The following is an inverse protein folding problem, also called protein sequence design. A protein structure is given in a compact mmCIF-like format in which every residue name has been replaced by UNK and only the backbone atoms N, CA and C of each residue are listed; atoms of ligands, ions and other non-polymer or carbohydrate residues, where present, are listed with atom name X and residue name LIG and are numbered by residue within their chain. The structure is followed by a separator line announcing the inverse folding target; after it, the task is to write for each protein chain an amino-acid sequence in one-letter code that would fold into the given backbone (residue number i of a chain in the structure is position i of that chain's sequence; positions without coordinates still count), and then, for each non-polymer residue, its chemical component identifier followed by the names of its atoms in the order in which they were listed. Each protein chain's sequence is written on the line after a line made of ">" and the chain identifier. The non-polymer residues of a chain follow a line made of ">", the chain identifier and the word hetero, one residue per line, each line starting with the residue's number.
data_IF_613020074094
#
_entry.id   IF_613020074094
#
_cell.length_a   1.000
_cell.length_b   1.000
_cell.length_c   1.000
_cell.angle_alpha   90.00
_cell.angle_beta   90.00
_cell.angle_gamma   90.00
#
_symmetry.space_group_name_H-M   'P 1'
#
loop_
_entity.id
_entity.type
_entity.pdbx_description
1 polymer ?
#
# COMPACT_ATOMS: atom_id res chain seq x y z
N UNK A 1 -9.78 2.58 -36.77
CA UNK A 1 -8.95 3.89 -36.58
C UNK A 1 -7.83 3.86 -35.65
N UNK A 2 -6.68 3.25 -35.41
CA UNK A 2 -5.50 3.29 -34.98
C UNK A 2 -4.97 4.38 -34.73
N UNK A 3 -5.30 4.55 -33.15
CA UNK A 3 -4.73 5.93 -32.43
C UNK A 3 -3.09 5.06 -32.21
N UNK A 4 -2.52 5.96 -32.65
CA UNK A 4 -1.05 6.06 -32.64
C UNK A 4 -1.20 5.85 -30.98
N UNK A 5 0.19 5.46 -31.04
CA UNK A 5 0.24 5.32 -29.14
C UNK A 5 1.35 6.35 -28.93
N UNK A 6 0.56 7.36 -27.99
CA UNK A 6 1.90 8.31 -27.50
C UNK A 6 1.96 7.98 -26.87
N UNK A 7 3.22 7.82 -26.60
CA UNK A 7 4.17 7.37 -25.89
C UNK A 7 4.67 7.76 -24.60
N UNK A 8 4.08 8.59 -23.78
CA UNK A 8 4.62 9.33 -22.91
C UNK A 8 3.35 9.31 -21.09
N UNK A 9 2.61 8.08 -21.52
CA UNK A 9 1.62 8.03 -19.95
C UNK A 9 2.88 7.71 -19.30
N UNK A 10 3.03 8.34 -17.81
CA UNK A 10 3.62 7.76 -16.52
C UNK A 10 2.47 7.59 -15.24
N UNK A 11 2.79 6.46 -14.55
CA UNK A 11 2.36 6.27 -13.65
C UNK A 11 3.61 6.40 -12.23
N UNK A 12 2.50 6.52 -11.39
CA UNK A 12 3.06 6.88 -10.19
C UNK A 12 3.15 5.73 -9.07
N UNK A 13 3.71 5.17 -8.60
CA UNK A 13 4.24 4.24 -7.74
C UNK A 13 3.96 5.10 -6.20
N UNK A 14 3.39 5.58 -5.42
CA UNK A 14 3.38 5.92 -4.44
C UNK A 14 3.64 4.85 -3.20
N UNK A 15 4.69 4.75 -2.07
CA UNK A 15 4.72 3.87 -1.25
C UNK A 15 4.84 4.45 0.36
N UNK A 16 4.02 4.18 1.07
CA UNK A 16 4.40 4.91 2.21
C UNK A 16 4.75 3.91 3.42
N UNK A 17 5.83 3.88 4.01
CA UNK A 17 6.69 2.73 5.04
C UNK A 17 6.67 3.57 6.23
N UNK A 18 5.91 2.91 7.14
CA UNK A 18 5.99 3.14 8.84
C UNK A 18 6.80 2.46 9.35
N UNK A 19 7.98 2.86 10.04
CA UNK A 19 9.11 2.15 10.98
C UNK A 19 9.07 3.04 12.50
N UNK A 20 8.83 2.27 13.41
CA UNK A 20 9.47 2.93 14.80
C UNK A 20 9.06 4.09 14.90
N UNK A 21 7.85 4.78 14.60
CA UNK A 21 7.60 6.56 14.73
C UNK A 21 7.96 7.16 13.59
N UNK A 22 8.94 6.70 12.55
CA UNK A 22 9.00 7.69 11.16
C UNK A 22 8.44 7.04 9.73
N UNK A 23 7.24 7.79 9.62
CA UNK A 23 6.74 7.68 8.54
C UNK A 23 7.11 8.39 7.13
N UNK A 24 7.67 7.57 6.11
CA UNK A 24 8.65 8.38 4.83
C UNK A 24 7.43 7.69 3.77
N UNK A 25 8.17 8.27 2.72
CA UNK A 25 6.68 8.33 1.33
C UNK A 25 8.43 8.06 0.35
N UNK A 26 7.99 7.19 -0.41
CA UNK A 26 8.55 7.40 -1.50
C UNK A 26 7.93 7.59 -3.32
N UNK A 27 8.12 7.77 -4.04
CA UNK A 27 7.46 8.19 -5.64
C UNK A 27 8.38 7.82 -6.12
N UNK A 28 7.99 6.51 -7.32
CA UNK A 28 9.01 6.16 -8.10
C UNK A 28 8.17 6.17 -9.64
N UNK A 29 8.40 6.98 -10.49
CA UNK A 29 8.21 7.20 -11.78
C UNK A 29 7.76 5.29 -12.65
N UNK A 30 6.26 5.32 -13.31
CA UNK A 30 6.58 4.07 -14.06
C UNK A 30 6.26 4.21 -15.36
N UNK A 31 6.94 3.70 -16.50
CA UNK A 31 6.39 4.00 -18.15
C UNK A 31 5.74 2.60 -18.17
N UNK A 32 4.18 3.80 -18.81
CA UNK A 32 3.05 2.72 -19.75
C UNK A 32 4.27 2.10 -20.98
N UNK A 33 3.80 1.05 -21.07
CA UNK A 33 4.36 -0.03 -22.45
C UNK A 33 3.22 -0.20 -22.84
N UNK A 34 2.01 -0.30 -22.58
CA UNK A 34 0.83 -1.29 -22.98
C UNK A 34 -0.53 -0.94 -22.15
N UNK A 35 -1.61 -0.32 -22.73
CA UNK A 35 -2.80 -0.14 -22.39
C UNK A 35 -4.40 -1.18 -22.97
N UNK A 36 -4.15 -1.66 -22.07
CA UNK A 36 -5.67 -2.74 -22.49
C UNK A 36 -6.99 -2.49 -22.01
N UNK A 37 -7.99 -3.02 -22.27
CA UNK A 37 -8.79 -2.04 -21.51
C UNK A 37 -9.53 -2.88 -20.41
N UNK A 38 -8.35 -3.90 -19.66
CA UNK A 38 -8.69 -4.45 -18.28
C UNK A 38 -7.39 -4.04 -17.17
N UNK A 39 -6.23 -3.84 -18.78
CA UNK A 39 -4.90 -3.62 -17.37
C UNK A 39 -4.25 -2.56 -18.09
N UNK A 40 -3.24 -2.40 -17.40
CA UNK A 40 -1.78 -1.53 -18.03
C UNK A 40 -0.34 -2.31 -17.73
N UNK A 41 0.40 -2.49 -18.63
CA UNK A 41 1.46 -3.25 -18.61
C UNK A 41 2.92 -1.78 -18.41
N UNK A 42 3.41 -2.38 -17.52
CA UNK A 42 4.37 -0.32 -16.67
C UNK A 42 5.85 -1.32 -16.60
N UNK A 43 6.67 0.01 -16.76
CA UNK A 43 7.92 -0.75 -16.90
C UNK A 43 8.94 0.49 -15.66
N UNK A 44 9.08 0.22 -14.68
CA UNK A 44 10.25 0.68 -13.67
C UNK A 44 11.72 1.31 -14.09
N UNK A 45 12.21 2.05 -13.56
CA UNK A 45 13.20 2.74 -14.55
C UNK A 45 14.74 0.84 -13.84
N UNK A 46 14.51 0.22 -13.20
CA UNK A 46 15.43 -0.69 -12.99
C UNK A 46 14.88 -1.91 -13.99
N UNK A 47 14.20 -1.62 -14.92
CA UNK A 47 13.92 -2.75 -15.97
C UNK A 47 12.51 -3.63 -15.75
N UNK A 48 12.26 -4.04 -14.28
CA UNK A 48 11.08 -4.47 -14.14
C UNK A 48 9.48 -3.95 -14.90
N UNK A 49 9.00 -5.11 -15.35
CA UNK A 49 7.69 -4.90 -15.96
C UNK A 49 6.64 -5.47 -14.90
N UNK A 50 5.50 -4.64 -14.48
CA UNK A 50 4.38 -5.03 -14.35
C UNK A 50 2.91 -5.12 -14.83
N UNK A 51 2.23 -6.10 -14.69
CA UNK A 51 0.96 -5.52 -15.15
C UNK A 51 0.23 -5.32 -13.86
N UNK A 52 -0.90 -4.17 -14.15
CA UNK A 52 -1.92 -3.26 -12.70
C UNK A 52 -3.37 -3.16 -13.59
N UNK A 53 -4.01 -4.03 -12.91
CA UNK A 53 -5.49 -4.24 -13.55
C UNK A 53 -6.10 -2.69 -12.99
N UNK A 54 -6.88 -2.07 -14.25
CA UNK A 54 -7.44 -0.82 -14.23
C UNK A 54 -8.14 -0.25 -12.77
N UNK A 55 -9.19 -0.88 -12.23
CA UNK A 55 -9.31 -1.04 -11.20
C UNK A 55 -8.51 -0.95 -9.78
N UNK A 56 -6.89 -1.30 -9.90
CA UNK A 56 -6.47 -1.45 -9.03
C UNK A 56 -6.01 0.02 -9.28
N UNK A 57 -5.83 1.07 -9.99
CA UNK A 57 -5.38 2.07 -10.04
C UNK A 57 -5.98 3.38 -8.97
N UNK A 58 -5.34 4.47 -8.30
CA UNK A 58 -5.48 4.84 -6.99
C UNK A 58 -6.20 3.71 -5.87
N UNK A 59 -6.08 2.85 -5.81
CA UNK A 59 -6.56 1.67 -4.70
C UNK A 59 -5.12 1.49 -3.63
N UNK A 60 -5.24 1.92 -2.53
CA UNK A 60 -4.29 1.59 -1.56
C UNK A 60 -4.29 -0.23 -1.24
N UNK A 61 -3.15 -0.49 -1.64
CA UNK A 61 -2.94 -1.93 -0.75
C UNK A 61 -1.82 -1.87 0.46
N UNK A 62 -2.46 -3.17 1.35
CA UNK A 62 -0.87 -3.21 2.35
C UNK A 62 0.13 -3.98 1.56
N UNK A 63 1.12 -3.37 1.77
CA UNK A 63 2.54 -4.26 1.43
C UNK A 63 3.03 -5.30 2.69
N UNK A 64 2.49 -5.13 3.60
CA UNK A 64 3.12 -5.71 5.11
C UNK A 64 1.74 -6.82 5.26
N UNK A 65 1.88 -8.03 5.34
CA UNK A 65 1.53 -9.01 6.14
C UNK A 65 1.19 -9.45 7.31
N UNK A 66 1.95 -8.84 8.21
CA UNK A 66 2.45 -8.96 9.59
C UNK A 66 3.25 -8.00 9.91
N UNK A 67 2.52 -7.49 11.14
CA UNK A 67 3.31 -6.60 11.99
C UNK A 67 4.27 -6.77 13.01
N UNK A 68 5.85 -6.74 12.04
CA UNK A 68 6.77 -7.21 12.33
C UNK A 68 8.06 -6.05 12.82
N UNK A 69 8.59 -6.37 14.09
CA UNK A 69 9.56 -5.21 13.91
C UNK A 69 9.33 -3.54 14.10
N UNK A 70 7.97 -3.14 14.17
CA UNK A 70 7.49 -1.89 14.17
C UNK A 70 7.21 -1.34 12.77
N UNK A 71 7.49 -2.06 11.47
CA UNK A 71 7.02 -2.07 10.44
C UNK A 71 5.68 -2.02 9.66
N UNK A 72 5.52 -1.16 8.76
CA UNK A 72 3.96 -1.61 7.97
C UNK A 72 4.30 -0.45 6.59
N UNK A 73 4.06 -1.00 5.27
CA UNK A 73 4.06 -0.17 4.40
C UNK A 73 2.38 -0.68 3.20
N UNK A 74 2.48 0.19 3.11
CA UNK A 74 1.24 0.63 2.14
C UNK A 74 1.69 1.35 0.43
N UNK A 75 0.77 0.75 -0.42
CA UNK A 75 1.77 1.67 -1.88
C UNK A 75 0.49 2.04 -2.65
N UNK A 76 0.42 2.51 -3.71
CA UNK A 76 -0.76 2.30 -4.60
C UNK A 76 0.01 3.22 -6.15
N UNK A 77 -0.68 2.69 -7.37
CA UNK A 77 -0.18 3.12 -8.47
C UNK A 77 -1.44 4.51 -8.85
N UNK A 78 -0.74 5.47 -9.36
CA UNK A 78 -1.77 6.70 -9.64
C UNK A 78 -0.86 7.73 -10.67
N UNK A 79 -1.96 8.61 -11.20
CA UNK A 79 -1.26 10.02 -11.88
C UNK A 79 -0.89 11.02 -10.73
N UNK A 80 0.11 11.08 -11.68
CA UNK A 80 0.92 12.72 -10.87
C UNK A 80 -0.31 13.48 -10.22
N UNK A 81 -1.28 13.96 -10.47
CA UNK A 81 -2.04 15.10 -9.90
C UNK A 81 -2.87 14.37 -8.86
N UNK A 82 -2.99 12.89 -8.46
CA UNK A 82 -3.64 11.94 -7.25
C UNK A 82 -2.57 11.87 -6.10
N UNK A 83 -0.88 12.10 -6.49
CA UNK A 83 0.15 11.88 -5.65
C UNK A 83 -0.50 11.81 -4.13
N UNK A 84 -0.77 13.32 -3.96
CA UNK A 84 -1.02 14.42 -2.48
C UNK A 84 -2.61 13.15 -2.45
N UNK A 85 -3.55 13.30 -2.58
CA UNK A 85 -4.11 12.37 -2.20
C UNK A 85 -3.36 10.76 -1.81
N UNK A 86 -3.41 10.36 -2.13
CA UNK A 86 -2.67 9.17 -2.51
C UNK A 86 -1.84 8.85 -1.12
N UNK A 87 -1.09 9.71 -0.37
CA UNK A 87 -0.24 10.25 0.45
C UNK A 87 -1.63 10.27 1.75
N UNK A 88 -2.66 10.93 1.58
CA UNK A 88 -3.37 11.15 2.30
C UNK A 88 -4.32 9.90 2.84
N UNK A 89 -4.56 9.03 1.57
CA UNK A 89 -4.98 7.66 1.89
C UNK A 89 -4.74 6.27 2.19
N UNK A 90 -3.30 6.76 2.11
CA UNK A 90 -1.67 5.72 2.71
C UNK A 90 -2.07 5.90 4.02
N UNK A 91 -1.74 7.11 4.78
CA UNK A 91 -1.92 7.52 6.16
C UNK A 91 -3.25 6.88 6.97
N UNK A 92 -4.20 7.25 5.78
CA UNK A 92 -5.71 6.09 6.35
C UNK A 92 -5.77 5.09 6.75
N UNK A 93 -4.87 4.60 5.79
CA UNK A 93 -5.17 2.99 5.53
C UNK A 93 -4.01 2.14 7.12
N UNK A 94 -2.88 2.98 6.63
CA UNK A 94 -1.69 2.61 8.01
C UNK A 94 -2.49 2.66 9.16
N UNK A 95 -3.23 4.06 9.85
CA UNK A 95 -4.16 3.84 11.19
C UNK A 95 -4.41 3.14 11.26
N UNK A 96 -5.64 2.53 10.03
CA UNK A 96 -6.72 1.65 9.99
C UNK A 96 -5.95 0.62 10.55
N UNK A 97 -4.87 0.17 9.81
CA UNK A 97 -4.09 -1.51 10.07
C UNK A 97 -3.96 -1.56 11.93
N UNK A 98 -3.02 -0.02 12.63
CA UNK A 98 -2.56 0.03 13.54
C UNK A 98 -3.83 -0.22 14.70
N UNK A 99 -4.62 0.62 14.52
CA UNK A 99 -5.99 0.30 14.79
C UNK A 99 -6.63 -1.39 15.18
N UNK A 100 -6.49 -1.86 14.28
CA UNK A 100 -6.51 -2.69 14.14
C UNK A 100 -6.23 -3.79 14.86
N UNK A 101 -4.63 -4.21 14.41
CA UNK A 101 -4.03 -4.45 15.42
C UNK A 101 -3.88 -4.30 17.03
N UNK A 102 -3.85 -2.80 17.44
CA UNK A 102 -4.05 -2.63 18.93
C UNK A 102 -5.55 -3.53 19.08
N UNK A 103 -6.50 -3.44 18.90
CA UNK A 103 -7.26 -3.89 19.25
C UNK A 103 -7.47 -5.77 19.29
N UNK A 104 -6.72 -6.34 18.29
CA UNK A 104 -6.70 -7.77 18.56
C UNK A 104 -5.87 -8.06 19.68
N UNK A 105 -4.30 -7.08 19.81
CA UNK A 105 -4.15 -7.36 20.85
C UNK A 105 -4.38 -7.54 22.39
N UNK A 106 -5.35 -6.26 22.25
CA UNK A 106 -5.73 -6.09 23.78
C UNK A 106 -7.23 -6.96 24.08
N UNK A 107 -7.35 -7.89 22.97
CA UNK A 107 -8.54 -9.14 23.12
C UNK A 107 -7.76 -9.78 23.99
N UNK A 108 -6.89 -10.23 23.16
CA UNK A 108 -5.78 -11.49 23.90
C UNK A 108 -4.99 -11.06 24.85
N UNK A 109 -4.47 -9.85 24.86
CA UNK A 109 -3.79 -9.62 26.24
C UNK A 109 -5.41 -9.73 27.70
N UNK A 110 -6.67 -9.53 27.20
CA UNK A 110 -7.56 -9.80 28.37
C UNK A 110 -8.12 -10.60 28.57
N UNK A 111 -7.74 -11.74 27.68
CA UNK A 111 -7.54 -13.57 27.67
C UNK A 111 -6.79 -14.01 28.44
N UNK A 112 -5.51 -13.95 28.41
CA UNK A 112 -4.59 -13.79 28.74
C UNK A 112 -4.55 -13.64 30.70
N UNK A 113 -5.16 -12.31 30.68
CA UNK A 113 -5.24 -11.65 32.13
C UNK A 113 -6.42 -12.14 33.01
N UNK A 114 -7.45 -12.94 32.27
CA UNK A 114 -8.51 -13.53 32.67
C UNK A 114 -8.13 -14.92 32.77
N UNK A 115 -7.45 -15.83 32.53
CA UNK A 115 -6.59 -16.90 32.50
C UNK A 115 -5.90 -16.98 33.74
N UNK A 116 -4.94 -15.89 34.17
CA UNK A 116 -4.40 -16.40 35.06
C UNK A 116 -5.36 -15.71 36.53
N UNK A 117 -6.42 -15.00 36.33
CA UNK A 117 -6.81 -15.22 37.32
C UNK A 117 -8.03 -16.01 37.81
N UNK A 118 -8.06 -16.97 36.94
CA UNK A 118 -9.11 -18.38 37.07
C UNK A 118 -8.30 -19.32 37.86
N UNK A 119 -7.21 -19.32 36.46
CA UNK A 119 -6.21 -20.95 37.19
C UNK A 119 -5.20 -19.90 38.26
N UNK A 120 -5.47 -20.38 39.24
CA UNK A 120 -3.59 -20.34 40.07
C UNK A 120 -2.88 -20.58 39.79
N UNK A 121 -2.37 -20.31 38.96
CA UNK A 121 -0.72 -20.29 38.21
C UNK A 121 0.26 -20.27 39.06
#
# INVERSE_FOLDING_TARGET
>A
MNRSVNNKSILFQVIGELNRGELQFQVWEWKLLIETNKYLEIKAPNGVVKRIYKEKINVVIGNTKYYADGHLSCSAFCSRDDISNIKIAIVTQLKQQIAAFMSDLQINQSALSKKMNNDEL
#
